data_IF_375568725357
#
_entry.id   IF_375568725357
#
_cell.length_a   1.000
_cell.length_b   1.000
_cell.length_c   1.000
_cell.angle_alpha   90.00
_cell.angle_beta   90.00
_cell.angle_gamma   90.00
#
_symmetry.space_group_name_H-M   'P 1'
#
loop_
_entity.id
_entity.type
_entity.pdbx_description
1 polymer ?
#
# COMPACT_ATOMS: atom_id res chain seq x y z
N UNK A 1 -4.37 -23.43 -11.38
CA UNK A 1 -4.33 -21.93 -10.52
C UNK A 1 -4.28 -20.99 -11.51
N UNK A 2 -4.50 -19.25 -11.44
CA UNK A 2 -3.94 -18.52 -12.29
C UNK A 2 -3.10 -17.84 -11.86
N UNK A 3 -2.14 -16.94 -12.58
CA UNK A 3 -0.71 -16.20 -12.29
C UNK A 3 -0.76 -15.74 -10.50
N UNK A 4 -1.56 -15.27 -10.37
CA UNK A 4 -1.68 -14.70 -8.71
C UNK A 4 -2.30 -15.45 -8.11
N UNK A 5 -2.29 -17.17 -7.75
CA UNK A 5 -2.48 -17.91 -6.88
C UNK A 5 -0.95 -18.29 -6.70
N UNK A 6 0.24 -18.41 -7.84
CA UNK A 6 1.04 -19.42 -8.25
C UNK A 6 2.13 -18.15 -6.95
N UNK A 7 2.19 -16.54 -7.88
CA UNK A 7 2.90 -15.54 -6.99
C UNK A 7 2.37 -15.28 -5.21
N UNK A 8 0.61 -15.57 -5.11
CA UNK A 8 0.97 -15.56 -3.46
C UNK A 8 1.40 -16.79 -2.69
N UNK A 9 1.27 -18.34 -3.33
CA UNK A 9 2.59 -18.97 -2.69
C UNK A 9 3.40 -18.94 -2.55
N UNK A 10 4.03 -18.34 -3.86
CA UNK A 10 5.68 -18.00 -3.65
C UNK A 10 6.29 -16.94 -2.48
N UNK A 11 5.15 -15.72 -2.73
CA UNK A 11 5.61 -14.92 -1.19
C UNK A 11 5.36 -15.97 0.24
N UNK A 12 4.37 -16.81 0.37
CA UNK A 12 4.02 -16.76 1.84
C UNK A 12 5.05 -17.92 1.88
N UNK A 13 5.95 -18.82 0.65
CA UNK A 13 7.35 -19.43 1.23
C UNK A 13 8.30 -19.21 1.31
N UNK A 14 8.34 -17.62 0.65
CA UNK A 14 8.93 -16.75 1.50
C UNK A 14 9.05 -16.00 2.76
N UNK A 15 8.15 -16.00 3.40
CA UNK A 15 7.73 -15.16 4.49
C UNK A 15 7.85 -16.42 5.67
N UNK A 16 7.35 -17.78 5.08
CA UNK A 16 7.38 -19.38 6.23
C UNK A 16 8.75 -19.14 6.54
N UNK A 17 9.72 -18.79 5.40
CA UNK A 17 11.40 -18.84 5.83
C UNK A 17 11.68 -18.22 7.47
N UNK A 18 11.03 -17.19 7.78
CA UNK A 18 11.42 -16.12 8.89
C UNK A 18 12.36 -15.31 8.68
N UNK A 19 13.20 -15.10 7.45
CA UNK A 19 14.41 -14.62 6.94
C UNK A 19 13.88 -13.26 6.32
N UNK A 20 12.77 -13.31 6.50
CA UNK A 20 11.74 -12.08 5.46
C UNK A 20 12.03 -10.65 6.23
N UNK A 21 12.47 -9.59 6.58
CA UNK A 21 12.55 -8.58 7.28
C UNK A 21 11.21 -7.28 7.13
N UNK A 22 10.98 -7.58 5.51
CA UNK A 22 9.84 -6.68 5.22
C UNK A 22 9.69 -6.88 3.71
N UNK A 23 8.65 -6.54 3.24
CA UNK A 23 7.99 -6.41 1.85
C UNK A 23 7.95 -5.23 1.55
N UNK A 24 8.54 -5.04 0.49
CA UNK A 24 8.59 -3.68 -1.10
C UNK A 24 7.77 -4.13 -1.55
N UNK A 25 6.50 -3.47 -2.04
CA UNK A 25 5.40 -3.30 -2.97
C UNK A 25 5.42 -2.48 -4.32
N UNK A 26 5.19 -2.93 -5.40
CA UNK A 26 5.70 -2.27 -6.91
C UNK A 26 4.15 -1.56 -7.11
N UNK A 27 4.18 -0.44 -7.64
CA UNK A 27 2.80 0.36 -8.00
C UNK A 27 2.72 -0.01 -8.73
N UNK A 28 0.63 -0.50 -9.20
CA UNK A 28 -0.08 -0.71 -10.26
C UNK A 28 -1.24 -0.26 -10.24
N UNK A 29 -1.89 0.51 -11.27
CA UNK A 29 -2.97 0.98 -11.31
C UNK A 29 -3.98 0.30 -11.27
N UNK A 30 -4.02 -1.17 -11.06
CA UNK A 30 -5.52 -1.26 -10.59
C UNK A 30 -5.19 -1.96 -9.11
N UNK A 31 -6.26 -1.07 -8.77
CA UNK A 31 -6.63 -0.35 -7.23
C UNK A 31 -6.91 -1.78 -6.48
N UNK A 32 -8.04 -2.17 -7.29
CA UNK A 32 -8.75 -3.55 -7.01
C UNK A 32 -7.86 -4.95 -6.10
N UNK A 33 -6.86 -5.02 -7.47
CA UNK A 33 -5.98 -6.16 -7.11
C UNK A 33 -4.70 -5.68 -6.29
N UNK A 34 -3.99 -4.22 -5.98
CA UNK A 34 -3.55 -3.69 -5.05
C UNK A 34 -4.11 -3.79 -3.63
N UNK A 35 -5.33 -3.38 -3.34
CA UNK A 35 -6.19 -4.05 -2.29
C UNK A 35 -6.00 -4.94 -1.53
N UNK A 36 -6.79 -5.91 -2.73
CA UNK A 36 -6.39 -7.72 -2.61
C UNK A 36 -5.30 -7.76 -2.27
N UNK A 37 -4.04 -7.85 -3.09
CA UNK A 37 -2.71 -8.04 -2.90
C UNK A 37 -2.41 -7.71 -1.45
N UNK A 38 -2.46 -6.61 -0.80
CA UNK A 38 -2.13 -6.13 0.59
C UNK A 38 -3.15 -6.53 1.87
N UNK A 39 -4.07 -6.71 1.66
CA UNK A 39 -5.56 -7.70 2.27
C UNK A 39 -4.62 -9.19 2.40
N UNK A 40 -4.36 -9.66 1.35
CA UNK A 40 -3.59 -11.29 1.51
C UNK A 40 -2.07 -11.13 2.35
N UNK A 41 -1.45 -10.19 1.91
CA UNK A 41 0.53 -9.75 2.39
C UNK A 41 -0.20 -9.52 3.91
N UNK A 42 -0.91 -8.74 4.45
CA UNK A 42 -1.40 -8.49 5.63
C UNK A 42 -1.86 -9.85 6.95
N UNK A 43 -2.42 -10.16 5.76
CA UNK A 43 -3.85 -12.04 6.67
C UNK A 43 -2.16 -12.99 6.81
N UNK A 44 -1.70 -13.43 5.94
CA UNK A 44 -0.27 -13.89 5.74
C UNK A 44 0.77 -13.81 6.93
N UNK A 45 1.25 -12.56 6.49
CA UNK A 45 2.22 -11.89 7.62
C UNK A 45 1.82 -11.66 9.04
N UNK A 46 0.02 -11.11 9.81
CA UNK A 46 -0.47 -11.74 10.89
C UNK A 46 -0.42 -13.48 11.24
N UNK A 47 -0.46 -14.37 10.96
CA UNK A 47 -1.07 -15.62 10.63
C UNK A 47 1.03 -16.52 10.85
N UNK A 48 1.80 -15.93 10.22
CA UNK A 48 3.16 -16.40 10.43
C UNK A 48 4.01 -15.64 11.45
N UNK A 49 3.12 -14.66 12.29
CA UNK A 49 3.69 -13.88 13.75
C UNK A 49 3.13 -14.74 14.78
N UNK A 50 1.80 -15.16 14.46
CA UNK A 50 1.12 -15.73 15.73
C UNK A 50 2.00 -17.59 15.67
N UNK A 51 2.45 -17.78 14.59
CA UNK A 51 2.99 -18.82 14.21
C UNK A 51 4.45 -19.10 15.13
N UNK A 52 5.32 -18.52 14.39
CA UNK A 52 6.89 -18.07 15.08
C UNK A 52 6.79 -17.68 16.75
N UNK A 53 5.83 -16.55 16.77
CA UNK A 53 6.03 -15.59 17.63
C UNK A 53 4.69 -15.54 18.74
N UNK A 54 4.03 -16.06 19.14
CA UNK A 54 2.94 -16.33 20.16
C UNK A 54 2.96 -15.42 21.32
N UNK A 55 4.01 -15.00 21.69
CA UNK A 55 4.48 -14.12 23.13
C UNK A 55 4.20 -12.99 22.61
N UNK A 56 4.87 -12.16 21.45
CA UNK A 56 4.92 -10.68 21.21
C UNK A 56 3.59 -10.07 20.32
N UNK A 57 2.60 -9.49 21.05
CA UNK A 57 1.46 -9.56 20.38
C UNK A 57 1.46 -7.88 19.99
N UNK A 58 2.36 -6.93 19.74
CA UNK A 58 2.77 -5.73 19.57
C UNK A 58 3.22 -4.77 19.08
N UNK A 59 4.40 -5.62 17.91
CA UNK A 59 4.56 -4.86 16.99
C UNK A 59 4.12 -5.55 15.47
N UNK A 60 4.64 -4.71 14.84
CA UNK A 60 3.62 -4.68 13.15
C UNK A 60 4.26 -6.05 12.45
N UNK A 61 3.59 -6.83 12.19
CA UNK A 61 3.83 -8.29 11.94
C UNK A 61 5.27 -8.54 11.21
N UNK A 62 5.00 -7.47 9.59
CA UNK A 62 5.96 -6.91 8.52
C UNK A 62 6.04 -6.22 8.28
N UNK A 63 7.00 -5.15 8.57
CA UNK A 63 6.98 -3.91 7.67
C UNK A 63 6.91 -3.93 6.45
N UNK A 64 5.81 -3.09 5.66
CA UNK A 64 6.02 -3.00 4.22
C UNK A 64 6.13 -1.53 3.96
N UNK A 65 6.39 -1.62 2.74
CA UNK A 65 6.87 -0.06 1.58
C UNK A 65 6.23 -0.72 0.59
N UNK A 66 6.09 0.51 -0.01
CA UNK A 66 5.58 0.49 -1.61
C UNK A 66 5.70 1.99 -2.58
N UNK A 67 6.35 2.18 -3.41
CA UNK A 67 6.84 2.97 -4.61
C UNK A 67 5.35 3.62 -4.92
N UNK A 68 4.74 5.03 -4.78
CA UNK A 68 3.83 6.15 -5.74
C UNK A 68 5.11 7.15 -6.61
N UNK A 69 4.46 7.58 -7.69
CA UNK A 69 4.57 8.48 -8.26
C UNK A 69 4.27 9.72 -7.92
N UNK A 70 4.88 10.96 -8.39
CA UNK A 70 4.07 12.09 -8.32
C UNK A 70 3.87 12.60 -9.94
N UNK A 71 2.31 12.43 -10.29
CA UNK A 71 2.11 12.45 -11.49
C UNK A 71 2.75 13.69 -12.05
N UNK A 72 3.70 13.89 -13.16
CA UNK A 72 3.64 14.63 -14.00
C UNK A 72 4.03 14.84 -15.26
N UNK A 73 4.10 15.72 -16.50
CA UNK A 73 3.81 15.20 -17.92
C UNK A 73 4.44 14.45 -18.84
N UNK A 74 6.19 14.61 -17.91
CA UNK A 74 6.81 13.81 -18.59
C UNK A 74 7.01 12.06 -18.20
N UNK A 75 5.64 11.89 -17.22
CA UNK A 75 5.53 10.43 -17.48
C UNK A 75 4.83 10.11 -18.77
N UNK A 76 3.73 10.60 -18.75
CA UNK A 76 2.69 10.13 -19.95
C UNK A 76 3.60 10.22 -21.04
N UNK A 77 4.85 10.68 -21.46
CA UNK A 77 4.97 11.23 -22.44
C UNK A 77 6.83 9.82 -22.86
N UNK A 78 7.06 9.36 -21.38
CA UNK A 78 8.86 8.43 -21.43
C UNK A 78 7.81 7.20 -21.42
N UNK A 79 6.97 6.74 -21.74
CA UNK A 79 6.71 5.42 -21.89
C UNK A 79 6.98 4.49 -20.50
N UNK A 80 6.47 3.02 -20.66
CA UNK A 80 6.48 2.16 -19.40
C UNK A 80 8.34 2.32 -18.85
N UNK A 81 9.57 2.45 -19.39
CA UNK A 81 10.52 2.29 -18.98
C UNK A 81 10.98 3.63 -18.12
N UNK A 82 10.20 4.47 -17.99
CA UNK A 82 10.20 5.95 -17.34
C UNK A 82 9.76 5.64 -15.39
N UNK A 83 8.88 4.61 -15.27
CA UNK A 83 8.84 4.15 -14.45
C UNK A 83 8.68 2.60 -14.10
N UNK A 84 9.87 1.64 -14.12
CA UNK A 84 10.41 0.31 -13.72
C UNK A 84 9.36 -0.51 -13.05
N UNK A 85 8.76 0.32 -11.56
CA UNK A 85 7.71 -0.01 -11.13
C UNK A 85 6.39 0.36 -11.93
N UNK A 86 5.45 0.17 -12.94
CA UNK A 86 4.36 0.04 -12.89
C UNK A 86 4.22 -0.91 -14.23
N UNK A 87 4.24 -1.57 -13.87
CA UNK A 87 3.69 -3.50 -14.31
C UNK A 87 1.87 -3.66 -14.29
N UNK A 88 1.18 -3.49 -15.33
CA UNK A 88 -0.10 -3.55 -15.60
C UNK A 88 -0.92 -2.73 -15.16
N UNK A 89 -1.89 -2.53 -16.30
CA UNK A 89 -2.65 -1.12 -16.65
C UNK A 89 -1.73 0.39 -17.00
N UNK A 90 -0.81 0.24 -17.34
CA UNK A 90 -0.29 1.22 -17.96
C UNK A 90 -1.09 2.54 -18.93
N UNK A 91 -2.11 2.03 -19.33
CA UNK A 91 -3.15 2.54 -20.30
C UNK A 91 -3.92 3.51 -19.41
N UNK A 92 -4.42 3.46 -18.46
CA UNK A 92 -5.61 4.20 -17.77
C UNK A 92 -4.16 5.58 -16.85
N UNK A 93 -3.31 5.02 -16.31
CA UNK A 93 -2.47 5.62 -15.75
C UNK A 93 -1.82 6.72 -16.46
N UNK A 94 -0.88 6.37 -17.55
CA UNK A 94 -0.28 7.24 -18.76
C UNK A 94 -1.21 8.11 -19.97
N UNK A 95 -2.56 7.83 -19.32
CA UNK A 95 -3.72 8.30 -20.24
C UNK A 95 -3.46 10.00 -20.02
N UNK A 96 -2.99 10.51 -18.83
CA UNK A 96 -3.05 11.61 -18.43
C UNK A 96 -2.80 11.70 -17.21
N UNK A 97 -1.97 12.98 -16.91
CA UNK A 97 -1.60 13.28 -15.64
C UNK A 97 -2.61 14.05 -14.80
N UNK A 98 -4.05 13.74 -14.75
CA UNK A 98 -4.77 13.49 -14.06
C UNK A 98 -5.25 12.87 -13.44
N UNK A 99 -5.56 11.95 -14.37
CA UNK A 99 -5.59 9.86 -13.99
C UNK A 99 -4.56 9.33 -13.39
N UNK A 100 -3.05 9.83 -13.84
CA UNK A 100 -2.22 9.18 -13.09
C UNK A 100 -2.00 10.00 -11.61
N UNK A 101 -2.79 11.24 -11.27
CA UNK A 101 -2.78 11.60 -10.16
C UNK A 101 -3.70 11.38 -9.40
N UNK A 102 -4.89 10.85 -9.73
CA UNK A 102 -5.90 10.26 -9.26
C UNK A 102 -5.92 9.03 -8.89
N UNK A 103 -5.23 7.79 -9.56
CA UNK A 103 -4.43 7.14 -8.99
C UNK A 103 -3.55 6.87 -7.95
N UNK A 104 -2.58 7.44 -7.99
CA UNK A 104 -1.92 8.13 -7.02
C UNK A 104 -1.96 8.04 -5.81
N UNK A 105 -2.91 8.86 -5.87
CA UNK A 105 -3.82 9.99 -4.38
C UNK A 105 -4.44 8.38 -4.05
N UNK A 106 -5.44 7.48 -4.73
CA UNK A 106 -6.13 6.38 -4.35
C UNK A 106 -4.97 5.46 -3.93
N UNK A 107 -3.77 4.85 -4.12
CA UNK A 107 -2.96 4.31 -3.78
C UNK A 107 -2.66 4.44 -2.37
N UNK A 108 -1.91 5.99 -2.33
CA UNK A 108 -1.37 6.45 -1.13
C UNK A 108 -2.56 6.33 -0.03
N UNK A 109 -3.56 6.11 -0.38
CA UNK A 109 -4.82 6.35 0.87
C UNK A 109 -4.78 4.72 1.31
N UNK A 110 -4.61 3.69 -0.19
CA UNK A 110 -5.07 2.45 0.36
C UNK A 110 -3.60 2.19 1.35
N UNK A 111 -1.99 2.44 1.04
CA UNK A 111 -1.26 2.41 1.82
C UNK A 111 -1.61 2.51 3.28
N UNK A 112 -2.09 3.65 3.16
CA UNK A 112 -2.59 4.39 4.66
C UNK A 112 -3.55 3.27 5.31
N UNK A 113 -4.44 3.34 5.12
CA UNK A 113 -5.57 1.47 5.59
C UNK A 113 -4.79 0.82 5.79
N UNK A 114 -3.98 0.35 4.67
CA UNK A 114 -3.03 -0.77 5.34
C UNK A 114 -1.41 -0.93 5.83
N UNK A 115 -1.32 0.18 6.51
CA UNK A 115 -0.19 0.61 6.96
C UNK A 115 1.06 0.09 6.70
N UNK A 116 0.69 0.74 4.70
CA UNK A 116 1.88 0.48 4.37
C UNK A 116 3.16 1.84 3.96
N UNK A 117 3.77 2.21 4.64
CA UNK A 117 5.24 3.00 4.55
C UNK A 117 5.55 3.93 2.90
N UNK A 118 4.81 4.88 2.36
CA UNK A 118 4.56 5.39 1.05
C UNK A 118 6.33 5.45 1.00
N UNK A 119 7.15 5.18 -0.07
CA UNK A 119 7.99 5.89 -0.89
C UNK A 119 7.73 6.53 -2.21
N UNK A 120 7.72 8.01 -2.33
CA UNK A 120 7.43 8.58 -2.85
C UNK A 120 8.23 9.16 -4.24
N UNK A 121 8.39 8.73 -5.39
CA UNK A 121 9.06 8.87 -6.66
C UNK A 121 8.63 10.10 -7.08
N UNK A 122 9.69 11.41 -7.14
CA UNK A 122 9.35 12.34 -7.67
C UNK A 122 10.83 13.16 -7.96
N UNK A 123 11.33 13.97 -9.62
CA UNK A 123 12.55 14.76 -9.36
C UNK A 123 12.04 15.97 -8.78
N UNK A 124 12.37 15.97 -7.90
CA UNK A 124 12.33 17.85 -6.74
C UNK A 124 13.66 18.12 -6.77
N UNK A 125 13.23 19.34 -7.65
CA UNK A 125 14.36 20.54 -7.88
C UNK A 125 14.48 21.73 -7.78
N UNK A 126 12.79 21.85 -7.29
CA UNK A 126 12.27 23.42 -6.93
C UNK A 126 11.26 23.32 -5.76
N UNK A 127 11.23 24.21 -5.08
CA UNK A 127 9.71 24.19 -3.96
C UNK A 127 8.50 23.69 -4.48
N UNK A 128 8.25 24.28 -5.69
CA UNK A 128 6.90 24.03 -6.70
C UNK A 128 6.55 22.47 -6.76
N UNK A 129 8.09 22.19 -7.44
CA UNK A 129 7.81 20.29 -7.48
C UNK A 129 7.81 19.49 -6.45
N UNK A 130 8.37 19.93 -5.19
CA UNK A 130 8.17 19.37 -3.62
C UNK A 130 6.89 19.51 -3.25
N UNK A 131 5.71 20.46 -3.16
CA UNK A 131 4.77 20.64 -2.93
C UNK A 131 3.60 19.41 -3.33
N UNK A 132 3.62 18.70 -4.17
CA UNK A 132 3.27 17.56 -4.46
C UNK A 132 3.08 16.57 -4.21
N UNK A 133 4.81 16.29 -3.76
CA UNK A 133 5.29 14.89 -2.37
C UNK A 133 5.07 15.44 -1.23
N UNK A 134 4.86 16.72 -0.88
CA UNK A 134 4.00 17.15 0.71
C UNK A 134 2.57 17.04 0.76
N UNK A 135 1.86 17.29 -0.15
CA UNK A 135 0.73 17.00 -0.23
C UNK A 135 -0.17 15.38 -0.41
N UNK A 136 0.73 14.55 -1.32
CA UNK A 136 0.84 13.23 -0.92
C UNK A 136 1.11 12.49 0.53
N UNK A 137 2.01 13.04 0.75
CA UNK A 137 2.46 12.93 2.43
C UNK A 137 1.42 13.31 3.50
N UNK A 138 0.57 14.41 3.29
CA UNK A 138 -0.21 15.27 4.36
C UNK A 138 -1.52 14.27 3.41
N UNK A 139 -1.74 14.03 2.66
CA UNK A 139 -3.06 12.72 2.48
C UNK A 139 -2.77 11.17 3.02
N UNK A 140 -1.54 10.93 3.48
CA UNK A 140 -1.11 9.87 3.75
C UNK A 140 -0.99 9.76 5.18
N UNK A 141 -1.10 10.57 5.93
CA UNK A 141 -0.88 11.10 7.55
C UNK A 141 -2.47 10.93 8.05
N UNK A 142 -3.38 12.05 6.91
CA UNK A 142 -4.75 11.84 7.33
C UNK A 142 -5.45 10.55 7.25
N UNK A 143 -5.37 10.26 5.66
CA UNK A 143 -5.89 8.64 5.99
C UNK A 143 -5.29 7.71 6.88
N UNK A 144 -4.25 7.49 7.46
CA UNK A 144 -3.85 7.05 8.21
C UNK A 144 -4.79 7.44 9.66
N UNK A 145 -5.26 8.17 9.70
CA UNK A 145 -5.73 8.42 11.24
C UNK A 145 -7.39 8.54 11.18
N UNK A 146 -8.14 8.23 10.15
CA UNK A 146 -9.21 7.47 10.08
C UNK A 146 -9.51 6.24 10.38
N UNK A 147 -10.11 6.38 11.44
CA UNK A 147 -10.42 4.72 12.30
C UNK A 147 -11.20 3.91 11.30
N UNK A 148 -10.72 2.79 11.22
CA UNK A 148 -11.44 1.77 10.43
C UNK A 148 -12.72 1.41 11.29
N UNK A 149 -14.14 1.81 10.80
CA UNK A 149 -15.33 1.77 11.13
C UNK A 149 -15.31 0.26 12.11
N UNK A 150 -15.57 0.13 13.26
CA UNK A 150 -15.53 -1.41 13.99
C UNK A 150 -16.12 -0.22 15.26
N UNK A 151 -16.77 -0.19 15.79
CA UNK A 151 -17.90 0.02 17.01
C UNK A 151 -19.36 -0.25 16.50
N UNK A 152 -19.65 -1.67 16.55
CA UNK A 152 -20.92 -2.32 17.04
C UNK A 152 -20.47 -1.73 18.47
N UNK A 153 -21.93 -1.52 18.97
CA UNK A 153 -22.01 -0.81 20.19
C UNK A 153 -22.04 -2.08 21.10
N UNK A 154 -21.24 -1.67 22.17
CA UNK A 154 -21.19 -2.42 23.79
C UNK A 154 -22.57 -2.29 23.97
N UNK A 155 -23.38 -3.49 24.64
CA UNK A 155 -24.60 -3.64 25.31
C UNK A 155 -23.99 -3.11 26.63
N UNK A 156 -24.82 -1.99 26.86
CA UNK A 156 -23.91 -1.85 28.67
C UNK A 156 -24.64 -2.81 29.54
N UNK A 157 -24.35 -3.49 29.67
CA UNK A 157 -24.44 -4.40 31.20
C UNK A 157 -24.47 -3.55 32.27
N UNK A 158 -26.20 -3.44 32.45
CA UNK A 158 -26.58 -2.48 33.70
C UNK A 158 -26.30 -3.99 34.63
N UNK A 159 -25.57 -3.80 35.74
CA UNK A 159 -26.07 -4.90 37.19
C UNK A 159 -26.74 -3.51 37.77
N UNK A 160 -27.61 -5.04 38.26
CA UNK A 160 -28.84 -4.41 38.99
C UNK A 160 -28.36 -3.81 40.44
N UNK A 161 -29.23 -2.79 40.84
CA UNK A 161 -28.69 -1.86 42.58
C UNK A 161 -29.28 -3.09 43.56
#
# INVERSE_FOLDING_TARGET
AGQQAVERQRLRSKLETGLVAGVYVQIGSDLARLQSGLAFLRAAATELQLRLTPAIPQSDPLPIAGSAAVAAQGLTHSGPDALPALEWSAAQYLGSVEAAEAITREVVRIYARHGVTPLIESSVRSASELQPVLDLLSLYKSAAVEPTGGGAGEPQLQLPV
#
